data_IF_476017992028
#
_entry.id   IF_476017992028
#
_cell.length_a   1.000
_cell.length_b   1.000
_cell.length_c   1.000
_cell.angle_alpha   90.00
_cell.angle_beta   90.00
_cell.angle_gamma   90.00
#
_symmetry.space_group_name_H-M   'P 1'
#
loop_
_entity.id
_entity.type
_entity.pdbx_description
1 polymer ?
#
# COMPACT_ATOMS: atom_id res chain seq x y z
N UNK A 1 1.05 37.96 -0.24
CA UNK A 1 1.22 37.07 0.05
C UNK A 1 1.37 35.95 -0.69
N UNK A 2 2.74 35.32 -0.87
CA UNK A 2 2.87 34.11 -1.78
C UNK A 2 1.97 33.26 -0.82
N UNK A 3 1.57 32.29 -1.28
CA UNK A 3 0.80 30.86 -1.11
C UNK A 3 1.98 29.69 -0.92
N UNK A 4 2.08 29.19 -0.05
CA UNK A 4 2.77 28.38 0.12
C UNK A 4 2.40 26.80 -0.39
N UNK A 5 3.26 25.94 -0.33
CA UNK A 5 2.48 24.18 -0.63
C UNK A 5 2.55 23.62 0.32
N UNK A 6 1.67 22.92 0.78
CA UNK A 6 1.33 21.91 1.75
C UNK A 6 2.52 20.99 1.40
N UNK A 7 3.25 20.72 2.49
CA UNK A 7 4.95 20.26 3.06
C UNK A 7 4.49 18.46 2.65
N UNK A 8 2.95 17.81 3.11
CA UNK A 8 3.02 16.15 3.07
C UNK A 8 2.24 15.57 2.08
N UNK A 9 1.30 16.85 1.22
CA UNK A 9 1.20 16.70 -0.11
C UNK A 9 1.89 15.66 -1.04
N UNK A 10 2.89 16.01 -1.34
CA UNK A 10 4.43 15.77 -2.10
C UNK A 10 4.50 14.53 -1.63
N UNK A 11 4.87 14.02 -0.14
CA UNK A 11 5.48 12.43 0.36
C UNK A 11 4.13 11.84 0.04
N UNK A 12 2.91 11.79 0.69
CA UNK A 12 1.54 10.83 0.39
C UNK A 12 2.05 10.62 -1.04
N UNK A 13 1.96 11.17 -1.60
CA UNK A 13 2.01 11.00 -3.23
C UNK A 13 2.99 9.87 -3.72
N UNK A 14 3.78 10.26 -2.81
CA UNK A 14 5.27 9.63 -3.39
C UNK A 14 5.31 7.87 -2.58
N UNK A 15 4.50 8.15 -1.67
CA UNK A 15 3.89 6.85 -0.71
C UNK A 15 2.72 6.16 -1.34
N UNK A 16 2.00 6.34 -1.96
CA UNK A 16 0.88 5.65 -2.00
C UNK A 16 1.06 5.43 -3.81
N UNK A 17 2.24 5.87 -4.52
CA UNK A 17 2.80 5.26 -6.30
C UNK A 17 4.05 3.83 -5.45
N UNK A 18 4.38 4.05 -4.12
CA UNK A 18 5.49 2.79 -4.49
C UNK A 18 4.57 2.14 -3.34
N UNK A 19 4.03 2.11 -2.72
CA UNK A 19 3.06 1.11 -2.08
C UNK A 19 2.17 0.30 -3.57
N UNK A 20 1.65 0.67 -4.38
CA UNK A 20 1.35 0.01 -6.22
C UNK A 20 2.49 -0.85 -6.05
N UNK A 21 4.31 -0.66 -6.43
CA UNK A 21 4.91 -1.37 -6.13
C UNK A 21 5.14 -2.44 -5.06
N UNK A 22 4.52 -1.91 -4.34
CA UNK A 22 5.09 -3.09 -3.15
C UNK A 22 4.28 -4.15 -2.70
N UNK A 23 2.99 -3.89 -3.37
CA UNK A 23 1.96 -4.93 -3.48
C UNK A 23 2.27 -6.48 -3.97
N UNK A 24 2.97 -5.97 -4.84
CA UNK A 24 3.69 -7.38 -5.38
C UNK A 24 4.41 -8.20 -4.47
N UNK A 25 5.64 -7.64 -4.16
CA UNK A 25 6.46 -7.86 -2.98
C UNK A 25 6.27 -8.38 -1.93
N UNK A 26 5.07 -8.06 -1.50
CA UNK A 26 4.98 -8.33 0.02
C UNK A 26 3.30 -8.71 0.54
N UNK A 27 3.05 -9.95 -0.17
CA UNK A 27 1.80 -10.70 0.10
C UNK A 27 0.69 -9.21 0.33
N UNK A 28 0.27 -8.10 -0.51
CA UNK A 28 0.02 -6.95 0.09
C UNK A 28 -0.22 -6.37 1.05
N UNK A 29 0.86 -7.11 1.91
CA UNK A 29 0.79 -6.88 3.45
C UNK A 29 1.31 -5.17 3.45
N UNK A 30 2.74 -4.83 2.89
CA UNK A 30 3.27 -3.48 2.74
C UNK A 30 2.90 -2.73 2.16
N UNK A 31 1.87 -2.72 0.69
CA UNK A 31 0.92 -2.18 0.25
C UNK A 31 -0.30 -1.58 1.03
N UNK A 32 -1.14 -2.19 1.76
CA UNK A 32 -2.00 -2.03 2.76
C UNK A 32 -1.12 -0.72 3.88
N UNK A 33 -0.51 -0.94 4.40
CA UNK A 33 0.42 -0.23 5.37
C UNK A 33 0.60 0.79 5.35
N UNK A 34 1.48 0.96 3.68
CA UNK A 34 2.33 2.45 3.01
C UNK A 34 0.75 3.15 2.63
N UNK A 35 -0.29 2.80 2.34
CA UNK A 35 -1.33 3.52 1.43
C UNK A 35 -1.98 3.99 3.28
N UNK A 36 -2.52 3.01 3.90
CA UNK A 36 -2.70 3.60 5.46
C UNK A 36 -1.73 4.71 6.25
N UNK A 37 -0.84 4.67 6.02
CA UNK A 37 0.49 6.14 6.14
C UNK A 37 0.19 7.65 5.50
N UNK A 38 -0.16 6.95 4.35
CA UNK A 38 -0.24 7.75 3.39
C UNK A 38 -1.57 8.99 3.37
N UNK A 39 -2.59 8.31 3.96
CA UNK A 39 -3.98 8.69 4.08
C UNK A 39 -3.54 9.35 5.82
N UNK A 40 -3.29 8.90 6.65
CA UNK A 40 -2.95 9.56 7.75
C UNK A 40 -2.68 11.02 7.67
N UNK A 41 -1.50 11.29 6.58
CA UNK A 41 -0.56 12.35 6.77
C UNK A 41 -0.85 13.27 5.70
N UNK A 42 -1.89 12.85 4.95
CA UNK A 42 -3.29 13.97 4.07
C UNK A 42 -4.63 14.42 5.01
N UNK A 43 -4.63 13.86 5.77
CA UNK A 43 -5.88 14.10 6.71
C UNK A 43 -5.08 15.55 8.01
N UNK A 44 -3.91 15.11 7.91
CA UNK A 44 -3.37 15.86 8.81
C UNK A 44 -3.25 17.21 7.73
N UNK A 45 -2.40 17.18 6.78
CA UNK A 45 -2.82 18.57 5.64
C UNK A 45 -3.94 18.97 5.25
N UNK A 46 -5.16 18.05 5.54
CA UNK A 46 -6.34 18.81 5.06
C UNK A 46 -6.90 19.67 6.37
N UNK A 47 -6.73 19.14 7.40
CA UNK A 47 -7.18 20.24 8.42
C UNK A 47 -6.01 21.37 8.62
N UNK A 48 -4.82 21.39 8.60
CA UNK A 48 -3.61 22.61 8.39
C UNK A 48 -4.59 23.29 7.05
N UNK A 49 -4.66 22.66 6.03
CA UNK A 49 -5.68 23.42 5.10
C UNK A 49 -6.98 23.75 5.71
N UNK A 50 -7.82 23.49 6.07
CA UNK A 50 -8.68 24.06 6.79
C UNK A 50 -8.63 25.28 7.81
N UNK A 51 -7.65 24.91 8.73
CA UNK A 51 -7.31 26.27 9.86
C UNK A 51 -7.16 27.22 9.11
N UNK A 52 -5.91 27.47 8.15
CA UNK A 52 -5.27 28.14 6.91
C UNK A 52 -5.20 28.51 5.17
N UNK A 53 -6.85 27.97 4.75
CA UNK A 53 -6.63 28.43 3.84
C UNK A 53 -6.46 29.29 2.50
N UNK A 54 -6.60 30.76 3.32
CA UNK A 54 -5.23 31.79 2.64
C UNK A 54 -3.71 31.27 2.63
N UNK A 55 -2.87 30.67 2.92
CA UNK A 55 -1.30 30.36 2.52
C UNK A 55 -1.74 29.41 1.68
N UNK A 56 -2.54 28.56 1.34
CA UNK A 56 -2.07 27.34 0.74
C UNK A 56 -2.37 27.12 -0.78
N UNK A 57 -2.07 27.12 -1.70
CA UNK A 57 -2.27 27.09 -3.31
C UNK A 57 -2.61 25.44 -3.72
N UNK A 58 -1.95 24.54 -2.80
CA UNK A 58 -1.76 23.12 -4.15
C UNK A 58 -3.04 21.85 -3.30
N UNK A 59 -4.37 22.32 -3.11
CA UNK A 59 -5.26 21.92 -2.30
C UNK A 59 -5.64 21.25 -3.42
N UNK A 60 -5.94 21.74 -5.14
CA UNK A 60 -6.22 20.24 -6.18
C UNK A 60 -5.42 19.39 -5.87
N UNK A 61 -4.13 19.25 -5.57
CA UNK A 61 -3.45 18.36 -5.43
C UNK A 61 -3.52 17.28 -4.37
N UNK A 62 -4.00 17.85 -3.25
CA UNK A 62 -4.25 17.06 -1.71
C UNK A 62 -5.34 16.03 -2.07
N UNK A 63 -6.37 16.76 -2.87
CA UNK A 63 -7.72 16.06 -3.20
C UNK A 63 -7.18 15.21 -4.08
N UNK A 64 -6.46 15.10 -4.92
CA UNK A 64 -5.74 13.90 -5.72
C UNK A 64 -4.91 13.06 -5.16
N UNK A 65 -3.96 13.53 -4.52
CA UNK A 65 -3.44 12.24 -3.50
C UNK A 65 -4.28 11.71 -2.83
N UNK A 66 -5.60 12.24 -2.12
CA UNK A 66 -6.39 11.70 -1.08
C UNK A 66 -7.24 10.69 -2.03
N UNK A 67 -7.52 10.64 -3.39
CA UNK A 67 -8.43 9.54 -4.08
C UNK A 67 -6.94 8.65 -4.53
N UNK A 68 -6.44 8.71 -4.75
CA UNK A 68 -4.89 7.61 -5.46
C UNK A 68 -4.67 7.26 -3.95
N UNK A 69 -4.50 7.57 -2.66
CA UNK A 69 -4.30 7.02 -1.37
C UNK A 69 -5.28 5.61 -1.30
N UNK A 70 -6.80 5.81 -1.57
CA UNK A 70 -8.00 5.36 -0.92
C UNK A 70 -8.13 4.47 -2.38
N UNK A 71 -7.81 4.73 -3.76
CA UNK A 71 -7.55 3.73 -4.39
C UNK A 71 -6.40 2.53 -4.49
N UNK A 72 -5.15 3.12 -3.79
CA UNK A 72 -4.11 2.33 -3.16
C UNK A 72 -4.43 1.22 -2.27
N UNK A 73 -4.91 1.75 -1.35
CA UNK A 73 -5.66 0.84 0.09
C UNK A 73 -6.55 -0.30 -0.38
N UNK A 74 -7.74 0.71 -0.89
CA UNK A 74 -8.92 -0.71 -1.76
C UNK A 74 -8.24 -1.65 -2.79
N UNK A 75 -7.31 -1.39 -3.55
CA UNK A 75 -6.38 -2.29 -4.43
C UNK A 75 -5.53 -3.38 -3.46
N UNK A 76 -4.76 -2.05 -2.68
CA UNK A 76 -3.78 -3.24 -1.55
C UNK A 76 -4.94 -4.60 -0.62
N UNK A 77 -5.94 -4.15 0.02
CA UNK A 77 -7.01 -5.03 0.61
C UNK A 77 -7.45 -6.39 -0.26
N UNK A 78 -7.91 -6.00 -1.60
CA UNK A 78 -8.14 -6.89 -2.60
C UNK A 78 -7.37 -7.86 -2.75
N UNK A 79 -5.84 -7.51 -2.99
CA UNK A 79 -4.58 -8.75 -3.18
C UNK A 79 -4.70 -9.06 -2.37
N UNK A 80 -4.47 -8.87 -0.70
CA UNK A 80 -4.76 -9.41 0.28
C UNK A 80 -5.94 -10.30 0.56
N UNK A 81 -6.99 -9.95 0.32
CA UNK A 81 -7.80 -11.29 0.40
C UNK A 81 -7.59 -12.30 -0.57
N UNK A 82 -7.32 -11.91 -2.09
CA UNK A 82 -6.83 -12.87 -3.14
C UNK A 82 -5.65 -13.67 -2.65
N UNK A 83 -4.63 -13.11 -2.26
CA UNK A 83 -3.49 -14.01 -1.71
C UNK A 83 -3.95 -14.66 -0.66
N UNK A 84 -5.32 -14.51 0.68
CA UNK A 84 -5.54 -15.33 1.92
C UNK A 84 -6.40 -16.13 1.13
N UNK A 85 -7.06 -15.94 -0.32
CA UNK A 85 -8.44 -17.21 -0.61
C UNK A 85 -7.34 -18.04 -1.71
N UNK A 86 -6.41 -17.75 -2.27
CA UNK A 86 -5.48 -18.73 -3.19
C UNK A 86 -4.85 -19.80 -1.77
N UNK A 87 -4.30 -19.12 -0.72
CA UNK A 87 -3.60 -20.04 -0.06
C UNK A 87 -4.40 -21.11 0.37
N UNK A 88 -5.80 -20.67 0.65
CA UNK A 88 -7.06 -21.61 1.36
C UNK A 88 -7.63 -22.38 0.71
N UNK A 89 -7.82 -22.46 -0.62
CA UNK A 89 -7.87 -22.87 -1.72
C UNK A 89 -6.74 -24.36 -2.17
N UNK A 90 -5.48 -23.41 -2.35
CA UNK A 90 -4.37 -24.77 -2.28
C UNK A 90 -4.26 -26.14 -1.39
N UNK A 91 -5.32 -25.96 -0.13
CA UNK A 91 -4.90 -26.94 0.72
C UNK A 91 -4.45 -25.93 1.95
N UNK A 92 -4.13 -24.76 2.36
CA UNK A 92 -3.23 -24.15 3.28
C UNK A 92 -1.59 -24.17 3.04
N UNK A 93 -1.23 -24.06 4.27
CA UNK A 93 0.05 -23.50 4.56
C UNK A 93 0.99 -25.40 4.24
N UNK A 94 -0.09 -26.20 4.94
CA UNK A 94 0.57 -27.30 4.76
C UNK A 94 1.17 -28.05 3.27
N UNK A 95 -0.22 -28.11 2.39
CA UNK A 95 -0.06 -28.50 1.34
C UNK A 95 0.90 -27.35 0.06
N UNK A 96 1.04 -25.98 0.26
CA UNK A 96 2.24 -25.92 -0.26
C UNK A 96 3.74 -25.82 0.38
N UNK A 97 3.70 -26.29 1.46
CA UNK A 97 5.36 -26.85 2.10
C UNK A 97 5.26 -27.95 1.53
N UNK A 98 4.25 -28.75 1.60
CA UNK A 98 4.84 -30.34 0.74
C UNK A 98 4.76 -30.66 -0.38
N UNK A 99 4.37 -29.88 -1.31
CA UNK A 99 4.40 -29.91 -2.80
C UNK A 99 6.12 -28.70 -3.06
N UNK A 100 6.54 -28.05 -1.75
CA UNK A 100 7.67 -27.34 -2.28
C UNK A 100 8.95 -29.01 -2.10
N UNK A 101 8.35 -29.55 -0.52
CA UNK A 101 9.50 -30.37 -0.21
C UNK A 101 9.75 -31.32 -1.11
N UNK A 102 8.48 -32.06 -1.66
CA UNK A 102 8.65 -32.84 -3.04
C UNK A 102 9.33 -32.14 -4.39
N UNK A 103 9.11 -31.33 -4.48
CA UNK A 103 10.28 -30.75 -5.89
C UNK A 103 11.51 -30.14 -5.26
N UNK A 104 11.71 -30.40 -3.92
CA UNK A 104 13.32 -30.29 -3.89
C UNK A 104 13.97 -31.03 -3.27
N UNK A 105 12.96 -32.59 -3.23
CA UNK A 105 13.18 -33.67 -3.27
C UNK A 105 13.74 -34.51 -4.65
N UNK A 106 13.00 -34.04 -5.75
CA UNK A 106 13.26 -34.41 -7.02
C UNK A 106 14.27 -34.23 -7.66
N UNK A 107 14.45 -32.40 -7.21
CA UNK A 107 16.16 -31.78 -7.70
C UNK A 107 17.20 -32.26 -6.86
N UNK A 108 17.16 -32.86 -5.94
CA UNK A 108 18.29 -33.35 -4.63
C UNK A 108 18.59 -32.51 -4.10
N UNK A 109 18.17 -31.75 -3.54
CA UNK A 109 18.69 -30.29 -3.01
C UNK A 109 18.05 -30.72 -1.14
N UNK A 110 18.89 -30.73 -0.45
CA UNK A 110 18.43 -31.39 1.04
C UNK A 110 17.80 -30.24 1.86
N UNK A 111 16.65 -30.30 2.28
CA UNK A 111 15.93 -29.24 3.46
C UNK A 111 16.50 -29.56 4.58
N UNK A 112 17.51 -29.15 5.42
CA UNK A 112 17.76 -28.98 6.59
C UNK A 112 17.33 -28.17 7.11
#
# INVERSE_FOLDING_TARGET
>A
MEQQKLPNVTIALILSIVSFLCCCVSAGIGGVIMSGIALILINKDTKTYQENPQEYSNFSTLKTTKIVAIIGLVLGALSLIWTIYSIVSMGGWDAYIEQTSEIYEQLGIPME
#
